data_IF_444526203154
#
_entry.id   IF_444526203154
#
_cell.length_a   1.000
_cell.length_b   1.000
_cell.length_c   1.000
_cell.angle_alpha   90.00
_cell.angle_beta   90.00
_cell.angle_gamma   90.00
#
_symmetry.space_group_name_H-M   'P 1'
#
loop_
_entity.id
_entity.type
_entity.pdbx_description
1 polymer ?
#
# COMPACT_ATOMS: atom_id res chain seq x y z
N UNK A 1 22.10 -17.04 -18.91
CA UNK A 1 21.83 -16.99 -17.91
C UNK A 1 20.72 -16.07 -17.95
N UNK A 2 19.28 -16.24 -16.73
CA UNK A 2 18.75 -15.36 -16.45
C UNK A 2 19.13 -13.91 -16.13
N UNK A 3 18.63 -13.50 -16.24
CA UNK A 3 19.06 -12.03 -15.73
C UNK A 3 18.64 -11.45 -14.35
N UNK A 4 19.00 -11.12 -13.38
CA UNK A 4 19.09 -11.29 -12.06
C UNK A 4 18.01 -9.77 -12.15
N UNK A 5 16.78 -9.90 -11.21
CA UNK A 5 16.35 -8.39 -11.22
C UNK A 5 16.29 -7.74 -10.14
N UNK A 6 16.34 -6.40 -10.12
CA UNK A 6 17.00 -5.46 -9.67
C UNK A 6 15.96 -5.75 -7.90
N UNK A 7 15.23 -6.09 -7.52
CA UNK A 7 14.66 -6.97 -6.50
C UNK A 7 14.65 -7.84 -5.59
N UNK A 8 15.14 -9.03 -6.45
CA UNK A 8 15.45 -10.35 -6.53
C UNK A 8 16.14 -10.52 -5.19
N UNK A 9 15.22 -11.18 -4.32
CA UNK A 9 15.55 -11.69 -2.16
C UNK A 9 14.71 -10.74 -1.71
N UNK A 10 14.19 -10.08 -2.22
CA UNK A 10 13.42 -9.11 -1.23
C UNK A 10 11.94 -9.71 -1.03
N UNK A 11 11.92 -9.64 0.44
CA UNK A 11 10.27 -10.33 1.08
C UNK A 11 9.59 -9.10 1.05
N UNK A 12 8.62 -8.89 0.77
CA UNK A 12 7.36 -8.11 1.04
C UNK A 12 5.98 -8.51 1.58
N UNK A 13 5.89 -8.35 2.89
CA UNK A 13 4.15 -8.49 3.37
C UNK A 13 3.45 -7.27 3.40
N UNK A 14 2.57 -7.59 2.11
CA UNK A 14 1.68 -6.40 1.50
C UNK A 14 0.13 -6.81 2.28
N UNK A 15 -0.33 -6.17 3.14
CA UNK A 15 -1.50 -5.70 3.92
C UNK A 15 -2.69 -4.57 3.19
N UNK A 16 -1.91 -4.23 2.46
CA UNK A 16 -2.66 -3.21 1.32
C UNK A 16 -3.95 -3.19 0.75
N UNK A 17 -5.18 -2.01 0.76
CA UNK A 17 -6.01 -2.43 -0.02
C UNK A 17 -6.45 -1.24 -1.11
N UNK A 18 -7.74 -1.63 -2.08
CA UNK A 18 -7.35 -0.83 -3.31
C UNK A 18 -6.50 -0.19 -4.11
N UNK A 19 -5.88 0.88 -4.24
CA UNK A 19 -5.31 1.21 -5.11
C UNK A 19 -3.77 1.90 -4.86
N UNK A 20 -3.47 2.60 -4.26
CA UNK A 20 -2.12 3.38 -3.61
C UNK A 20 -1.15 2.28 -3.42
N UNK A 21 -1.67 1.64 -2.15
CA UNK A 21 -0.92 0.60 -1.67
C UNK A 21 -0.74 -0.89 -2.41
N UNK A 22 -1.76 -1.07 -3.32
CA UNK A 22 -1.50 -2.27 -3.96
C UNK A 22 -0.48 -1.95 -5.02
N UNK A 23 -0.61 -0.56 -5.61
CA UNK A 23 0.14 -0.28 -7.25
C UNK A 23 1.67 -0.72 -6.47
N UNK A 24 2.23 0.76 -5.06
CA UNK A 24 3.50 0.20 -4.75
C UNK A 24 3.81 -0.82 -4.36
N UNK A 25 3.20 -1.99 -4.05
CA UNK A 25 4.17 -3.19 -3.81
C UNK A 25 3.84 -4.39 -4.98
N UNK A 26 3.00 -3.78 -5.87
CA UNK A 26 2.93 -4.50 -7.36
C UNK A 26 4.12 -3.90 -7.99
N UNK A 27 4.68 -2.29 -8.05
CA UNK A 27 5.95 -2.29 -8.20
C UNK A 27 7.42 -2.90 -8.06
N UNK A 28 7.15 -3.42 -6.59
CA UNK A 28 7.84 -3.75 -5.96
C UNK A 28 8.12 -5.77 -6.53
N UNK A 29 6.86 -6.24 -6.83
CA UNK A 29 6.46 -7.22 -7.50
C UNK A 29 7.27 -7.70 -9.07
N UNK A 30 6.59 -6.51 -9.65
CA UNK A 30 7.38 -6.40 -11.45
C UNK A 30 8.71 -6.19 -11.55
N UNK A 31 9.58 -6.19 -10.32
CA UNK A 31 11.11 -5.77 -10.29
C UNK A 31 11.83 -6.78 -9.62
N UNK A 32 11.22 -8.32 -9.16
CA UNK A 32 11.46 -9.24 -8.78
C UNK A 32 11.34 -9.50 -7.00
N UNK A 33 10.91 -8.71 -6.53
CA UNK A 33 10.98 -8.77 -4.69
C UNK A 33 9.27 -9.89 -5.14
N UNK A 34 9.69 -10.86 -3.62
CA UNK A 34 8.21 -11.86 -3.47
C UNK A 34 7.39 -11.03 -2.72
N UNK A 35 6.59 -10.59 -3.45
CA UNK A 35 5.31 -9.80 -2.03
C UNK A 35 4.54 -10.78 -1.77
N UNK A 36 3.75 -11.02 -1.04
CA UNK A 36 3.11 -12.04 0.09
C UNK A 36 1.61 -10.66 -0.15
N UNK A 37 0.40 -10.72 -0.94
CA UNK A 37 -0.56 -10.18 -0.17
C UNK A 37 -1.76 -10.82 1.13
N UNK A 38 -1.64 -10.12 1.65
CA UNK A 38 -2.29 -10.70 2.86
C UNK A 38 -3.60 -9.73 2.54
N UNK A 39 -5.34 -11.19 2.72
CA UNK A 39 -6.26 -10.80 2.43
C UNK A 39 -7.40 -11.93 3.38
N UNK A 40 -8.50 -11.22 4.03
CA UNK A 40 -9.51 -12.63 4.29
C UNK A 40 -10.48 -13.01 3.17
N UNK A 41 -11.12 -14.09 3.64
CA UNK A 41 -12.37 -14.56 2.67
C UNK A 41 -13.59 -14.15 3.16
N UNK A 42 -13.42 -13.69 4.49
CA UNK A 42 -14.63 -12.31 4.94
C UNK A 42 -14.49 -10.88 4.96
N UNK A 43 -13.51 -10.90 4.50
CA UNK A 43 -13.01 -9.22 4.00
C UNK A 43 -12.00 -9.23 3.11
N UNK A 44 -12.72 -9.15 1.89
CA UNK A 44 -11.71 -9.34 0.65
C UNK A 44 -11.71 -8.06 0.56
N UNK A 45 -10.30 -7.21 -0.52
CA UNK A 45 -9.99 -6.15 -1.02
C UNK A 45 -10.98 -5.40 -1.88
N UNK A 46 -11.49 -4.56 -1.82
CA UNK A 46 -13.03 -3.61 -2.30
C UNK A 46 -12.60 -3.23 -3.88
N UNK A 47 -10.92 -3.71 -4.34
CA UNK A 47 -10.90 -3.46 -5.39
C UNK A 47 -11.57 -4.73 -6.09
N UNK A 48 -12.15 -6.17 -5.73
CA UNK A 48 -11.87 -7.28 -6.48
C UNK A 48 -13.31 -7.26 -7.18
N UNK A 49 -14.16 -6.69 -6.25
CA UNK A 49 -15.50 -6.21 -7.26
C UNK A 49 -15.61 -5.06 -7.98
N UNK A 50 -14.58 -4.72 -8.26
CA UNK A 50 -14.68 -3.37 -8.90
C UNK A 50 -14.74 -3.70 -10.85
N UNK A 51 -15.38 -3.59 -11.39
CA UNK A 51 -15.08 -3.61 -13.07
C UNK A 51 -13.55 -2.36 -13.02
N UNK A 52 -13.35 -2.89 -14.47
CA UNK A 52 -14.21 -3.61 -15.62
C UNK A 52 -13.89 -4.80 -15.29
N UNK A 53 -15.04 -6.44 -16.15
CA UNK A 53 -14.83 -7.06 -15.93
C UNK A 53 -14.55 -7.85 -17.15
N UNK A 54 -13.73 -9.00 -17.00
CA UNK A 54 -13.71 -10.10 -18.02
C UNK A 54 -14.83 -10.61 -18.33
N UNK A 55 -15.21 -10.40 -19.88
CA UNK A 55 -15.76 -10.81 -20.79
C UNK A 55 -17.61 -9.99 -20.29
N UNK A 56 -17.28 -8.92 -19.69
CA UNK A 56 -18.60 -8.06 -18.51
C UNK A 56 -19.20 -9.02 -17.74
N UNK A 57 -18.70 -9.81 -17.42
CA UNK A 57 -19.35 -11.01 -16.18
C UNK A 57 -18.50 -10.85 -14.94
N UNK A 58 -19.69 -10.30 -13.84
CA UNK A 58 -18.89 -9.66 -12.82
C UNK A 58 -18.43 -10.47 -11.81
N UNK A 59 -17.74 -10.49 -10.67
CA UNK A 59 -16.96 -11.57 -10.20
C UNK A 59 -15.66 -11.46 -9.43
N UNK A 60 -15.51 -11.92 -7.99
CA UNK A 60 -14.43 -11.31 -7.39
C UNK A 60 -13.00 -11.56 -7.71
N UNK A 61 -13.07 -12.30 -8.69
CA UNK A 61 -11.68 -13.09 -9.74
C UNK A 61 -12.16 -12.26 -11.38
N UNK A 62 -12.61 -11.46 -11.44
CA UNK A 62 -12.75 -11.08 -12.87
C UNK A 62 -12.72 -9.55 -13.21
N UNK A 63 -12.55 -9.00 -11.84
CA UNK A 63 -12.06 -7.51 -11.87
C UNK A 63 -10.92 -6.80 -12.35
N UNK A 64 -11.10 -6.18 -13.13
CA UNK A 64 -9.57 -5.66 -13.76
C UNK A 64 -8.71 -4.58 -12.85
N UNK A 65 -9.83 -4.10 -12.63
CA UNK A 65 -8.98 -2.97 -11.37
C UNK A 65 -8.04 -3.62 -10.34
N UNK A 66 -8.74 -4.96 -9.70
CA UNK A 66 -7.99 -6.23 -9.06
C UNK A 66 -6.78 -6.47 -9.64
N UNK A 67 -6.84 -7.26 -10.57
CA UNK A 67 -5.61 -7.66 -11.81
C UNK A 67 -4.63 -6.81 -11.90
N UNK A 68 -5.23 -5.30 -12.42
CA UNK A 68 -4.22 -4.39 -12.71
C UNK A 68 -3.22 -4.09 -11.45
N UNK A 69 -3.45 -4.09 -10.28
CA UNK A 69 -3.05 -3.72 -9.57
C UNK A 69 -2.27 -4.11 -8.44
N UNK A 70 -2.17 -5.96 -8.42
CA UNK A 70 -1.71 -7.39 -7.30
C UNK A 70 -1.25 -8.28 -8.97
N UNK A 71 -1.30 -8.10 -9.85
CA UNK A 71 0.03 -8.58 -10.54
C UNK A 71 1.37 -8.99 -10.36
N UNK A 72 1.97 -10.40 -10.50
CA UNK A 72 3.17 -10.68 -9.69
C UNK A 72 3.51 -10.87 -8.18
N UNK A 73 1.94 -10.89 -7.39
CA UNK A 73 2.37 -11.41 -6.18
C UNK A 73 1.63 -12.63 -5.95
N UNK A 74 1.82 -12.98 -4.79
CA UNK A 74 1.30 -14.21 -4.24
C UNK A 74 0.17 -13.59 -3.43
N UNK A 75 -0.98 -14.60 -3.02
CA UNK A 75 -1.86 -14.90 -2.36
C UNK A 75 -1.88 -15.26 -1.03
N UNK A 76 -2.30 -14.89 -0.06
CA UNK A 76 -2.53 -15.46 1.09
C UNK A 76 -4.21 -15.04 1.86
N UNK A 77 -4.54 -16.25 2.04
CA UNK A 77 -6.29 -15.80 3.28
C UNK A 77 -5.86 -15.96 4.54
N UNK A 78 -5.90 -15.10 4.97
CA UNK A 78 -5.43 -14.82 6.63
C UNK A 78 -6.58 -13.79 7.25
N UNK A 79 -7.43 -14.77 7.97
CA UNK A 79 -8.62 -13.64 8.94
C UNK A 79 -7.55 -12.85 10.17
N UNK A 80 -7.13 -11.54 10.41
CA UNK A 80 -6.40 -11.40 10.93
C UNK A 80 -7.50 -10.83 12.04
N UNK A 81 -8.99 -11.07 12.50
CA UNK A 81 -9.81 -11.11 13.14
C UNK A 81 -9.59 -12.34 14.13
N UNK A 82 -9.30 -13.31 13.62
CA UNK A 82 -9.18 -14.71 13.99
C UNK A 82 -8.18 -14.93 15.63
N UNK A 83 -8.07 -15.20 16.49
CA UNK A 83 -7.48 -14.98 17.71
C UNK A 83 -6.01 -16.03 17.08
N UNK A 84 -5.68 -17.24 16.20
CA UNK A 84 -5.13 -17.57 16.20
C UNK A 84 -3.97 -17.09 15.32
N UNK A 85 -4.06 -15.60 14.64
CA UNK A 85 -3.68 -15.23 13.29
C UNK A 85 -2.16 -14.94 13.64
N UNK A 86 -1.90 -14.61 15.67
CA UNK A 86 -0.30 -13.91 15.66
C UNK A 86 0.89 -15.52 15.37
N UNK A 87 0.05 -16.58 15.37
CA UNK A 87 1.19 -17.84 14.64
C UNK A 87 1.69 -17.33 13.87
N UNK A 88 0.61 -17.53 12.96
CA UNK A 88 0.95 -17.19 11.32
C UNK A 88 2.11 -15.92 10.75
N UNK A 89 1.11 -14.54 11.73
CA UNK A 89 1.51 -13.23 11.18
C UNK A 89 3.07 -13.48 12.13
N UNK A 90 3.46 -13.89 13.19
CA UNK A 90 4.68 -13.81 13.65
C UNK A 90 5.66 -14.68 12.31
N UNK A 91 5.79 -15.71 12.16
CA UNK A 91 6.28 -16.51 10.91
C UNK A 91 6.31 -15.69 10.02
N UNK A 92 5.37 -14.78 9.42
CA UNK A 92 5.41 -14.18 8.26
C UNK A 92 6.41 -12.88 8.29
N UNK A 93 6.25 -12.33 9.43
CA UNK A 93 7.08 -11.33 9.68
C UNK A 93 8.21 -11.71 9.96
N UNK A 94 8.60 -12.87 10.58
CA UNK A 94 10.55 -13.33 10.88
C UNK A 94 10.92 -13.69 9.54
N UNK A 95 9.73 -13.96 7.99
CA UNK A 95 10.36 -13.83 7.08
C UNK A 95 10.46 -12.39 5.90
N UNK A 96 9.38 -11.84 6.29
CA UNK A 96 9.37 -10.60 5.25
C UNK A 96 10.80 -9.19 5.79
N UNK A 97 10.99 -8.69 4.81
CA UNK A 97 12.50 -7.15 4.74
C UNK A 97 11.49 -5.97 5.13
N UNK A 98 10.15 -6.23 4.45
CA UNK A 98 9.43 -4.96 4.39
C UNK A 98 8.10 -5.75 4.87
N UNK A 99 7.14 -4.52 5.23
CA UNK A 99 6.14 -4.23 6.12
C UNK A 99 5.54 -3.68 5.13
N UNK A 100 4.21 -3.51 4.60
CA UNK A 100 3.33 -2.36 4.13
C UNK A 100 1.79 -2.72 4.40
N UNK A 101 1.49 -1.53 4.65
CA UNK A 101 0.16 -1.11 4.96
C UNK A 101 -0.46 -0.06 4.43
N UNK A 102 -2.25 0.07 4.45
CA UNK A 102 -2.80 1.42 4.25
C UNK A 102 -3.83 1.19 4.91
N UNK A 103 -4.03 1.17 6.06
CA UNK A 103 -5.57 1.17 7.19
C UNK A 103 -5.35 2.55 7.84
N UNK A 104 -6.70 2.51 8.23
CA UNK A 104 -6.21 4.01 9.30
C UNK A 104 -5.41 3.86 10.66
N UNK A 105 -4.75 5.01 11.12
CA UNK A 105 -4.03 4.40 12.03
C UNK A 105 -4.36 3.69 13.23
N UNK A 106 -3.60 3.08 13.66
CA UNK A 106 -3.75 2.02 14.90
C UNK A 106 -4.45 0.59 14.23
N UNK A 107 -5.13 0.73 13.45
CA UNK A 107 -5.44 -0.61 13.23
C UNK A 107 -4.84 -1.59 13.02
N UNK A 108 -3.61 -1.61 12.19
CA UNK A 108 -2.68 -2.57 12.39
C UNK A 108 -2.33 -2.97 13.67
N UNK A 109 -2.28 -2.31 14.61
CA UNK A 109 -1.25 -2.24 15.99
C UNK A 109 -2.56 -3.34 16.67
N UNK A 110 -4.02 -3.31 16.33
CA UNK A 110 -5.01 -4.20 17.09
C UNK A 110 -4.33 -5.61 16.76
N UNK A 111 -3.85 -5.93 15.48
CA UNK A 111 -3.63 -7.06 15.51
C UNK A 111 -2.00 -7.59 15.54
N UNK A 112 -1.32 -6.35 16.11
CA UNK A 112 -0.14 -6.91 16.56
C UNK A 112 0.65 -6.86 15.81
N UNK A 113 0.46 -5.80 14.83
CA UNK A 113 1.34 -5.56 13.49
C UNK A 113 1.55 -4.45 13.44
N UNK A 114 1.80 -3.52 14.85
CA UNK A 114 2.26 -1.80 14.60
C UNK A 114 3.65 -2.06 14.80
N UNK A 115 4.48 -1.17 13.87
CA UNK A 115 6.14 -0.71 14.00
C UNK A 115 6.76 -1.72 15.34
N UNK A 116 6.28 -1.14 16.10
CA UNK A 116 6.95 -1.62 17.50
C UNK A 116 6.71 -2.66 17.92
N UNK A 117 5.99 -3.39 17.63
CA UNK A 117 5.65 -4.91 17.54
C UNK A 117 6.26 -5.56 16.36
N UNK A 118 6.47 -4.95 15.29
CA UNK A 118 7.04 -6.13 14.50
C UNK A 118 8.43 -6.42 14.72
N UNK A 119 9.42 -4.51 15.39
CA UNK A 119 10.50 -4.92 15.37
C UNK A 119 11.22 -5.56 16.79
N UNK A 120 9.82 -6.46 17.71
CA UNK A 120 10.22 -7.49 18.74
C UNK A 120 10.75 -8.68 17.85
N UNK A 121 10.40 -9.05 17.10
CA UNK A 121 10.16 -9.85 15.70
C UNK A 121 11.47 -9.88 14.75
N UNK A 122 11.51 -8.92 14.54
CA UNK A 122 12.50 -8.41 13.54
C UNK A 122 13.16 -7.51 13.64
N UNK A 123 14.51 -6.86 14.10
CA UNK A 123 14.83 -5.43 14.93
C UNK A 123 15.21 -4.66 13.54
N UNK A 124 15.71 -5.42 12.33
CA UNK A 124 15.63 -4.07 10.97
C UNK A 124 14.79 -4.56 9.82
N UNK A 125 13.53 -5.02 10.36
CA UNK A 125 12.41 -4.49 9.57
C UNK A 125 12.11 -2.84 8.92
N UNK A 126 11.98 -2.91 7.83
CA UNK A 126 11.14 -1.78 7.06
C UNK A 126 9.64 -1.42 7.04
N UNK A 127 9.01 -0.70 8.29
CA UNK A 127 7.58 -0.57 7.97
C UNK A 127 7.16 0.44 7.04
N UNK A 128 6.21 0.48 5.96
CA UNK A 128 5.51 1.69 5.22
C UNK A 128 4.09 1.78 5.98
N UNK A 129 3.53 2.56 6.21
CA UNK A 129 2.27 3.06 6.47
C UNK A 129 1.19 4.17 5.39
N UNK A 130 1.01 3.63 4.34
CA UNK A 130 0.14 4.48 3.71
C UNK A 130 -1.17 4.71 3.53
N UNK A 131 -1.25 6.50 4.18
CA UNK A 131 -2.44 6.64 4.68
C UNK A 131 -2.90 8.08 3.70
N UNK A 132 -4.46 8.36 4.34
CA UNK A 132 -4.56 9.51 3.42
C UNK A 132 -4.15 10.86 3.93
N UNK A 133 -3.85 10.57 5.15
CA UNK A 133 -3.18 12.12 5.75
C UNK A 133 -2.15 11.85 6.66
N UNK A 134 -1.30 10.71 6.47
CA UNK A 134 -0.20 10.05 7.47
C UNK A 134 -0.92 9.96 8.77
N UNK A 135 0.03 8.98 9.55
CA UNK A 135 -0.56 8.29 10.89
C UNK A 135 -0.74 9.42 11.96
N UNK A 136 -0.16 10.86 12.00
CA UNK A 136 -0.06 11.45 12.94
C UNK A 136 -1.06 13.15 12.47
N UNK A 137 -1.24 13.43 13.54
CA UNK A 137 -1.90 15.51 13.23
C UNK A 137 -3.42 15.30 13.60
N UNK A 138 -4.08 16.14 13.57
CA UNK A 138 -5.46 16.17 13.75
C UNK A 138 -6.35 15.47 13.14
N UNK A 139 -6.10 15.38 11.67
CA UNK A 139 -7.09 14.52 10.94
C UNK A 139 -6.62 13.00 10.28
N UNK A 140 -5.52 12.64 10.94
CA UNK A 140 -4.74 11.56 10.59
C UNK A 140 -6.21 10.32 10.65
N UNK A 141 -6.89 10.42 11.58
CA UNK A 141 -8.15 9.42 11.51
C UNK A 141 -9.15 9.75 10.48
N UNK A 142 -9.34 10.70 9.62
CA UNK A 142 -10.11 10.50 8.85
C UNK A 142 -9.83 9.67 7.23
N UNK A 143 -10.74 8.19 6.97
CA UNK A 143 -10.18 8.15 5.87
C UNK A 143 -10.62 8.73 4.37
N UNK A 144 -9.86 8.15 3.75
CA UNK A 144 -10.32 8.93 2.60
C UNK A 144 -9.32 7.91 1.21
N UNK A 145 -10.24 8.44 -0.10
CA UNK A 145 -9.82 7.54 -1.10
C UNK A 145 -9.04 8.87 -1.65
N UNK A 146 -8.55 8.43 -2.84
CA UNK A 146 -7.47 9.15 -3.89
C UNK A 146 -8.51 10.37 -4.64
N UNK A 147 -9.77 10.28 -4.75
CA UNK A 147 -10.54 11.13 -5.61
C UNK A 147 -10.95 12.26 -4.29
N UNK A 148 -11.18 11.87 -2.75
CA UNK A 148 -11.35 12.94 -1.83
C UNK A 148 -9.88 13.47 -2.03
N UNK A 149 -8.96 12.88 -1.86
CA UNK A 149 -7.57 13.43 -1.50
C UNK A 149 -7.66 14.71 -3.06
N UNK A 150 -7.56 14.37 -3.92
CA UNK A 150 -7.59 15.30 -4.97
C UNK A 150 -8.19 16.42 -4.78
N UNK A 151 -9.44 16.21 -4.16
CA UNK A 151 -10.02 17.86 -3.99
C UNK A 151 -9.81 18.26 -2.59
N UNK A 152 -8.84 17.60 -1.67
CA UNK A 152 -8.55 18.38 -0.45
C UNK A 152 -6.96 18.74 -1.06
N UNK A 153 -6.25 18.46 -1.89
CA UNK A 153 -4.88 19.03 -2.27
C UNK A 153 -5.18 20.47 -3.21
N UNK A 154 -6.78 20.71 -3.64
CA UNK A 154 -6.81 21.23 -4.72
C UNK A 154 -6.93 21.18 -6.28
N UNK A 155 -6.68 19.96 -6.54
CA UNK A 155 -6.08 19.54 -8.02
C UNK A 155 -7.50 19.78 -8.96
N UNK A 156 -9.04 19.28 -7.89
CA UNK A 156 -9.83 19.83 -8.32
C UNK A 156 -10.73 21.23 -8.57
N UNK A 157 -9.80 22.04 -8.33
CA UNK A 157 -10.15 23.25 -8.40
C UNK A 157 -9.28 24.25 -9.36
N UNK A 158 -7.85 23.34 -9.73
CA UNK A 158 -6.85 23.98 -10.25
C UNK A 158 -7.13 22.87 -12.04
N UNK A 159 -7.90 22.54 -12.22
CA UNK A 159 -8.34 21.31 -13.48
C UNK A 159 -9.95 21.85 -13.90
N UNK A 160 -9.89 21.91 -14.98
CA UNK A 160 -11.19 22.57 -16.17
C UNK A 160 -10.73 24.10 -16.57
N UNK A 161 -11.84 24.59 -16.72
CA UNK A 161 -12.01 25.63 -17.42
C UNK A 161 -12.37 27.14 -16.41
N UNK A 162 -11.82 28.71 -16.50
CA UNK A 162 -11.93 29.12 -15.77
C UNK A 162 -13.50 29.64 -15.54
N UNK A 163 -14.57 29.21 -16.37
CA UNK A 163 -15.86 29.89 -16.77
C UNK A 163 -17.11 28.63 -16.38
N UNK A 164 -15.98 27.37 -15.57
CA UNK A 164 -17.04 26.32 -15.42
C UNK A 164 -16.63 26.06 -13.74
N UNK A 165 -17.66 24.72 -13.62
CA UNK A 165 -17.15 24.98 -11.98
C UNK A 165 -16.42 24.31 -12.00
N UNK A 166 -15.63 23.53 -10.93
CA UNK A 166 -14.31 22.53 -10.78
C UNK A 166 -14.78 20.93 -11.35
N UNK A 167 -13.45 20.93 -11.24
CA UNK A 167 -13.76 19.47 -12.16
C UNK A 167 -12.21 18.82 -11.82
N UNK A 168 -12.75 17.45 -11.08
CA UNK A 168 -11.42 16.77 -10.46
C UNK A 168 -10.67 15.76 -12.06
N UNK A 169 -9.08 16.20 -11.66
CA UNK A 169 -8.85 15.15 -13.02
C UNK A 169 -9.66 13.30 -13.32
N UNK A 170 -9.43 13.17 -14.49
CA UNK A 170 -9.76 12.22 -14.81
C UNK A 170 -9.76 10.50 -13.88
N UNK A 171 -8.53 10.87 -13.16
CA UNK A 171 -7.97 9.85 -12.35
C UNK A 171 -8.31 9.94 -10.64
N UNK A 172 -7.99 9.13 -10.09
CA UNK A 172 -8.08 9.76 -8.48
C UNK A 172 -5.95 9.89 -8.45
N UNK A 173 -5.76 10.81 -9.14
CA UNK A 173 -4.36 10.96 -9.57
C UNK A 173 -3.50 10.74 -8.17
N UNK A 174 -3.70 11.20 -6.74
CA UNK A 174 -3.08 10.96 -5.67
C UNK A 174 -2.56 8.97 -5.39
N UNK A 175 -3.77 8.66 -5.78
CA UNK A 175 -3.19 6.96 -5.50
C UNK A 175 -2.22 6.65 -6.67
N UNK A 176 -2.51 7.26 -7.53
CA UNK A 176 -1.09 7.24 -8.83
C UNK A 176 0.39 7.59 -8.90
N UNK A 177 0.51 8.54 -7.70
CA UNK A 177 1.50 9.38 -7.20
C UNK A 177 2.26 9.00 -6.46
N UNK A 178 1.54 8.45 -5.37
CA UNK A 178 1.84 8.28 -3.84
C UNK A 178 2.95 6.45 -4.29
N UNK A 179 3.01 5.69 -4.75
CA UNK A 179 3.60 4.62 -5.29
C UNK A 179 4.84 4.82 -5.53
N UNK A 180 4.97 5.88 -6.29
CA UNK A 180 6.53 6.34 -6.83
C UNK A 180 6.97 7.12 -6.12
N UNK A 181 6.74 7.94 -4.63
CA UNK A 181 7.33 8.50 -3.74
C UNK A 181 7.33 7.40 -2.73
N UNK A 182 6.44 6.37 -2.52
CA UNK A 182 6.82 5.49 -1.42
C UNK A 182 7.47 4.19 -2.03
N UNK A 183 7.75 3.79 -3.38
CA UNK A 183 8.92 3.08 -3.75
C UNK A 183 9.96 3.64 -3.47
N UNK A 184 10.44 5.50 -4.14
CA UNK A 184 11.74 6.13 -3.44
C UNK A 184 11.88 6.07 -2.01
N UNK A 185 11.09 6.12 -1.25
CA UNK A 185 11.41 6.01 0.14
C UNK A 185 11.68 5.01 0.68
N UNK A 186 11.22 3.69 0.36
CA UNK A 186 11.90 2.25 0.30
C UNK A 186 13.00 2.02 0.00
N UNK A 187 12.97 2.46 -1.67
CA UNK A 187 14.55 2.16 -1.85
C UNK A 187 16.04 2.94 -0.91
N UNK A 188 15.18 3.73 -0.60
CA UNK A 188 16.36 4.83 0.47
C UNK A 188 16.52 3.82 1.94
N UNK A 189 15.26 3.58 2.55
CA UNK A 189 15.19 3.02 3.84
C UNK A 189 16.28 1.67 3.26
N UNK A 190 15.99 0.94 2.42
CA UNK A 190 16.68 -0.38 1.83
C UNK A 190 18.16 -0.34 1.96
N UNK A 191 18.55 0.95 1.48
CA UNK A 191 20.25 1.20 1.14
C UNK A 191 20.65 1.33 2.85
N UNK A 192 19.54 2.08 3.80
CA UNK A 192 20.21 2.80 5.09
C UNK A 192 20.30 1.43 5.60
N UNK A 193 19.46 0.70 5.25
CA UNK A 193 19.27 -0.66 6.46
C UNK A 193 20.60 -1.80 5.88
N UNK A 194 20.91 -1.55 4.99
CA UNK A 194 22.34 -2.33 4.26
C UNK A 194 23.59 -1.88 4.84
N UNK A 195 23.42 -0.47 4.93
CA UNK A 195 24.90 0.42 5.47
C UNK A 195 24.82 0.05 6.89
N UNK A 196 23.37 0.28 7.51
CA UNK A 196 23.90 0.33 9.22
C UNK A 196 23.09 -0.82 10.02
N UNK A 197 22.56 -1.83 9.49
CA UNK A 197 21.79 -2.43 10.07
C UNK A 197 20.31 -2.41 10.46
N UNK A 198 19.87 -1.12 10.24
CA UNK A 198 18.48 -0.80 10.84
C UNK A 198 17.42 -0.78 9.97
N UNK A 199 16.72 -1.00 10.72
CA UNK A 199 14.88 -0.84 10.14
C UNK A 199 14.25 0.92 10.49
N UNK A 200 13.28 0.97 9.47
CA UNK A 200 12.47 2.27 9.47
C UNK A 200 11.13 2.26 9.68
N UNK A 201 10.88 2.42 10.30
CA UNK A 201 8.99 3.06 9.93
C UNK A 201 9.51 4.39 9.01
N UNK A 202 8.25 4.29 8.18
CA UNK A 202 8.13 5.22 6.50
C UNK A 202 6.74 5.55 6.96
N UNK A 203 6.57 6.84 7.47
CA UNK A 203 5.07 7.31 7.05
C UNK A 203 4.94 8.30 5.95
N UNK A 204 3.69 7.76 5.14
CA UNK A 204 3.43 8.59 3.95
C UNK A 204 2.08 9.20 3.44
N UNK A 205 1.80 10.45 3.62
CA UNK A 205 0.31 10.55 3.19
C UNK A 205 0.14 10.62 1.85
N UNK A 206 -1.45 10.64 1.32
CA UNK A 206 -1.83 11.13 -0.15
C UNK A 206 -1.57 12.40 -0.14
N UNK A 207 -2.36 13.08 1.12
CA UNK A 207 -2.32 14.66 0.92
C UNK A 207 -0.76 15.31 1.09
N UNK A 208 -0.19 14.93 1.66
CA UNK A 208 1.87 15.57 1.43
C UNK A 208 1.98 15.18 0.00
N UNK A 209 1.74 14.01 -0.31
CA UNK A 209 2.58 13.23 -1.75
C UNK A 209 1.76 14.24 -3.41
N UNK A 210 0.27 14.26 -2.76
CA UNK A 210 -0.16 15.53 -3.24
C UNK A 210 0.51 17.38 -3.79
N UNK A 211 0.43 17.42 -2.60
CA UNK A 211 0.73 18.90 -2.35
C UNK A 211 2.44 18.97 -3.07
N UNK A 212 2.92 18.15 -2.91
CA UNK A 212 4.24 18.17 -4.04
C UNK A 212 4.33 18.54 -5.56
N UNK A 213 3.47 18.93 -5.90
CA UNK A 213 2.79 19.08 -7.24
C UNK A 213 1.76 20.96 -7.58
N UNK A 214 1.95 21.35 -6.14
CA UNK A 214 1.60 22.77 -6.28
C UNK A 214 2.59 23.64 -5.45
#
# INVERSE_FOLDING_TARGET
MAVKQALEGLKVLDFTWVAAGPLLTKYLADHGAQVVKVESATAIDSARPAGPYKDNIPGINRGGTFVGQNSSKYSLALDLNNPRQSEVTARLVAWADVVVEAFTPRTVERWGLGYEQLKKTRPDIIMMSCTSQGQTGPDAKQPGYGWLMNAMVGFAHLTGWPDREPSSPAAPYTDVVLPWFGVAALMAALDYRRRTGKGQHIDISHLETGLTFL
#
